data_IF_746068334717
#
_entry.id   IF_746068334717
#
_cell.length_a   1.000
_cell.length_b   1.000
_cell.length_c   1.000
_cell.angle_alpha   90.00
_cell.angle_beta   90.00
_cell.angle_gamma   90.00
#
_symmetry.space_group_name_H-M   'P 1'
#
loop_
_entity.id
_entity.type
_entity.pdbx_description
1 polymer ?
#
# COMPACT_ATOMS: atom_id res chain seq x y z
N UNK A 1 5.73 -3.74 -44.18
CA UNK A 1 5.55 -2.50 -43.29
C UNK A 1 4.71 -2.72 -42.14
N UNK A 2 5.51 -2.40 -40.87
CA UNK A 2 4.81 -2.99 -39.65
C UNK A 2 4.36 -1.74 -39.25
N UNK A 3 2.86 -1.69 -38.99
CA UNK A 3 2.13 -0.50 -38.28
C UNK A 3 2.16 -0.41 -36.56
N UNK A 4 3.27 0.28 -36.28
CA UNK A 4 3.59 0.46 -34.85
C UNK A 4 2.27 1.08 -34.48
N UNK A 5 1.35 -0.06 -33.63
CA UNK A 5 -0.07 0.70 -32.79
C UNK A 5 0.90 0.84 -32.01
N UNK A 6 0.83 3.18 -31.68
CA UNK A 6 1.10 3.23 -30.63
C UNK A 6 0.05 3.37 -29.71
N UNK A 7 -0.29 2.35 -28.66
CA UNK A 7 -1.00 2.06 -28.05
C UNK A 7 -0.41 3.53 -26.79
N UNK A 8 -1.40 4.49 -27.39
CA UNK A 8 -1.53 5.91 -26.65
C UNK A 8 -2.66 5.88 -25.45
N UNK A 9 -1.39 5.54 -24.28
CA UNK A 9 -2.06 5.52 -23.04
C UNK A 9 -3.13 6.36 -22.81
N UNK A 10 -4.67 6.05 -22.28
CA UNK A 10 -5.99 6.87 -22.05
C UNK A 10 -5.67 6.63 -20.54
N UNK A 11 -6.13 7.84 -20.16
CA UNK A 11 -6.48 7.61 -18.57
C UNK A 11 -8.20 7.21 -18.13
N UNK A 12 -7.41 6.42 -17.22
CA UNK A 12 -8.33 4.93 -16.85
C UNK A 12 -9.52 6.26 -15.98
N UNK A 13 -9.41 6.81 -15.90
CA UNK A 13 -11.09 7.84 -15.59
C UNK A 13 -11.80 8.70 -16.87
N UNK A 14 -11.20 9.34 -17.47
CA UNK A 14 -12.39 10.12 -18.34
C UNK A 14 -12.06 9.93 -19.89
N UNK A 15 -11.17 8.59 -20.06
CA UNK A 15 -10.43 8.13 -21.55
C UNK A 15 -9.92 9.01 -22.53
N UNK A 16 -9.63 10.13 -21.96
CA UNK A 16 -8.35 11.33 -22.88
C UNK A 16 -6.88 11.26 -22.86
N UNK A 17 -6.23 10.80 -24.36
CA UNK A 17 -5.36 10.65 -24.63
C UNK A 17 -4.19 11.55 -24.35
N UNK A 18 -4.37 12.57 -24.25
CA UNK A 18 -3.76 13.78 -23.81
C UNK A 18 -3.12 13.89 -22.18
N UNK A 19 -1.74 13.89 -22.76
CA UNK A 19 -0.57 14.11 -21.30
C UNK A 19 -0.89 13.12 -20.30
N UNK A 20 -0.60 12.11 -20.12
CA UNK A 20 -0.89 10.91 -19.44
C UNK A 20 0.16 10.60 -19.03
N UNK A 21 -0.31 9.92 -17.92
CA UNK A 21 1.02 9.64 -16.32
C UNK A 21 0.83 8.74 -15.98
N UNK A 22 1.75 7.68 -16.05
CA UNK A 22 1.62 6.49 -15.31
C UNK A 22 1.58 6.31 -14.39
N UNK A 23 0.74 5.89 -13.23
CA UNK A 23 0.95 5.16 -11.76
C UNK A 23 1.93 4.31 -11.81
N UNK A 24 3.30 4.54 -11.13
CA UNK A 24 4.04 2.82 -11.17
C UNK A 24 3.18 1.85 -10.08
N UNK A 25 2.52 2.58 -8.98
CA UNK A 25 2.46 1.52 -7.84
C UNK A 25 1.12 0.70 -8.17
N UNK A 26 0.28 1.52 -9.23
CA UNK A 26 -1.05 1.23 -9.70
C UNK A 26 -1.23 0.37 -10.99
N UNK A 27 -0.10 0.85 -11.53
CA UNK A 27 0.22 0.28 -13.21
C UNK A 27 -1.47 1.45 -14.25
N UNK A 28 -1.63 2.06 -13.67
CA UNK A 28 -2.54 2.60 -14.07
C UNK A 28 -2.11 4.32 -15.01
N UNK A 29 -2.70 4.29 -16.14
CA UNK A 29 -2.96 5.69 -16.81
C UNK A 29 -3.65 6.74 -15.97
N UNK A 30 -3.44 7.83 -16.33
CA UNK A 30 -4.12 8.91 -15.66
C UNK A 30 -3.78 10.45 -16.55
N UNK A 31 -4.81 11.43 -16.47
CA UNK A 31 -4.31 12.47 -17.14
C UNK A 31 -3.71 13.37 -16.12
N UNK A 32 -3.24 14.35 -16.40
CA UNK A 32 -2.95 15.38 -15.23
C UNK A 32 -3.56 15.78 -13.99
N UNK A 33 -4.82 15.89 -14.39
CA UNK A 33 -6.27 16.38 -13.32
C UNK A 33 -6.10 15.04 -12.45
N UNK A 34 -6.98 13.75 -13.11
CA UNK A 34 -6.76 12.54 -12.51
C UNK A 34 -5.94 12.23 -11.48
N UNK A 35 -4.51 12.18 -12.37
CA UNK A 35 -3.14 11.63 -11.61
C UNK A 35 -2.77 12.59 -10.22
N UNK A 36 -3.71 14.07 -10.31
CA UNK A 36 -2.97 14.76 -8.81
C UNK A 36 -4.69 14.47 -7.93
N UNK A 37 -5.65 13.85 -8.39
CA UNK A 37 -6.43 13.64 -7.50
C UNK A 37 -6.56 12.08 -7.29
N UNK A 38 -6.10 11.41 -7.64
CA UNK A 38 -5.22 10.20 -7.48
C UNK A 38 -4.39 9.88 -6.82
N UNK A 39 -3.29 11.26 -6.57
CA UNK A 39 -2.51 11.24 -5.32
C UNK A 39 -3.10 11.84 -4.09
N UNK A 40 -3.70 12.58 -4.10
CA UNK A 40 -4.76 12.99 -2.86
C UNK A 40 -5.21 12.20 -2.10
N UNK A 41 -6.27 11.47 -3.22
CA UNK A 41 -6.72 10.56 -2.63
C UNK A 41 -5.58 8.91 -1.62
N UNK A 42 -4.74 8.91 -2.30
CA UNK A 42 -3.80 7.94 -2.07
C UNK A 42 -3.13 7.81 -0.67
N UNK A 43 -2.87 9.65 -0.42
CA UNK A 43 -2.15 10.47 0.99
C UNK A 43 -3.48 10.17 2.10
N UNK A 44 -4.92 10.50 1.47
CA UNK A 44 -5.84 10.29 2.26
C UNK A 44 -6.14 9.14 2.93
N UNK A 45 -5.77 7.67 2.48
CA UNK A 45 -6.24 6.65 2.76
C UNK A 45 -4.98 6.47 3.29
N UNK A 46 -3.47 6.57 3.15
CA UNK A 46 -2.45 6.44 4.13
C UNK A 46 -2.70 7.12 5.41
N UNK A 47 -3.01 8.46 5.33
CA UNK A 47 -3.18 8.83 6.61
C UNK A 47 -3.97 8.23 7.42
N UNK A 48 -5.93 8.19 6.73
CA UNK A 48 -6.98 7.80 7.56
C UNK A 48 -6.53 6.01 8.05
N UNK A 49 -6.29 5.31 6.64
CA UNK A 49 -6.60 3.91 6.83
C UNK A 49 -5.21 3.28 7.39
N UNK A 50 -3.92 3.30 7.15
CA UNK A 50 -2.70 2.23 7.13
C UNK A 50 -2.30 2.89 8.64
N UNK A 51 -2.36 4.37 8.23
CA UNK A 51 -1.77 4.98 10.20
C UNK A 51 -2.40 3.91 10.78
N UNK A 52 -4.15 4.20 10.72
CA UNK A 52 -5.28 3.75 12.04
C UNK A 52 -4.90 2.65 12.43
N UNK A 53 -4.59 1.63 11.79
CA UNK A 53 -4.87 0.20 10.99
C UNK A 53 -3.46 0.27 12.11
N UNK A 54 -2.19 -0.02 11.83
CA UNK A 54 -0.79 0.40 12.16
C UNK A 54 -0.66 0.58 13.75
N UNK A 55 -1.20 1.70 14.54
CA UNK A 55 -1.44 2.14 15.41
C UNK A 55 -2.33 0.99 16.72
N UNK A 56 -3.32 0.16 15.81
CA UNK A 56 -4.45 -0.84 16.18
C UNK A 56 -3.78 -2.07 16.53
N UNK A 57 -3.06 -2.46 15.51
CA UNK A 57 -2.14 -3.53 15.54
C UNK A 57 -1.37 -3.29 16.46
N UNK A 58 -0.40 -2.17 16.66
CA UNK A 58 0.75 -2.25 17.55
C UNK A 58 -0.09 -2.02 19.08
N UNK A 59 -1.21 -1.45 19.60
CA UNK A 59 -2.26 -1.63 20.21
C UNK A 59 -2.70 -3.13 20.67
N UNK A 60 -2.78 -3.63 19.89
CA UNK A 60 -3.16 -5.10 20.03
C UNK A 60 -2.28 -6.40 20.69
N UNK A 61 -1.00 -5.77 19.81
CA UNK A 61 0.32 -6.46 20.14
C UNK A 61 0.83 -6.50 21.29
N UNK A 62 0.72 -4.88 21.84
CA UNK A 62 1.13 -4.47 23.31
C UNK A 62 0.60 -5.19 24.15
N UNK A 63 -0.82 -5.51 24.02
CA UNK A 63 -1.94 -6.05 24.93
C UNK A 63 -1.82 -8.00 25.09
N UNK A 64 -1.10 -8.40 23.84
CA UNK A 64 -0.92 -9.55 23.71
C UNK A 64 0.52 -9.95 25.03
N UNK A 65 1.18 -8.81 24.50
CA UNK A 65 2.77 -9.20 25.33
C UNK A 65 2.74 -8.59 26.61
N UNK A 66 2.17 -7.94 26.91
CA UNK A 66 1.39 -8.18 28.81
C UNK A 66 0.42 -9.46 29.00
N UNK A 67 0.07 -10.19 28.07
CA UNK A 67 -0.63 -11.32 28.77
C UNK A 67 0.90 -12.56 29.42
N UNK A 68 0.57 -12.52 30.56
CA UNK A 68 1.58 -13.37 31.01
C UNK A 68 1.85 -14.96 30.20
N UNK A 69 0.56 -15.43 30.30
CA UNK A 69 0.86 -16.77 29.15
C UNK A 69 1.95 -16.30 27.80
N UNK A 70 1.58 -15.54 27.12
CA UNK A 70 2.01 -15.24 25.51
C UNK A 70 3.65 -14.86 25.89
N UNK A 71 4.01 -13.96 27.15
CA UNK A 71 5.24 -14.26 27.51
C UNK A 71 6.25 -15.25 27.87
N UNK A 72 5.91 -16.15 27.76
CA UNK A 72 6.05 -17.35 28.40
C UNK A 72 6.38 -18.56 26.88
N UNK A 73 5.02 -18.12 26.23
CA UNK A 73 5.47 -18.67 24.78
C UNK A 73 6.71 -17.75 24.03
N UNK A 74 6.74 -16.64 23.96
CA UNK A 74 7.69 -16.17 23.43
C UNK A 74 8.89 -16.62 23.36
N UNK A 75 9.08 -16.50 24.94
CA UNK A 75 10.23 -16.62 25.77
C UNK A 75 10.63 -18.39 24.99
N UNK A 76 10.17 -18.99 25.44
CA UNK A 76 10.56 -20.54 24.70
C UNK A 76 10.64 -20.72 22.91
N UNK A 77 9.78 -19.90 21.73
CA UNK A 77 9.86 -19.30 20.76
C UNK A 77 11.77 -18.87 20.50
N UNK A 78 11.91 -17.70 21.16
CA UNK A 78 13.38 -17.31 21.40
C UNK A 78 14.25 -17.73 21.66
N UNK A 79 13.77 -19.37 22.65
CA UNK A 79 14.89 -20.13 22.89
C UNK A 79 15.08 -20.71 21.72
N UNK A 80 14.19 -21.34 20.99
CA UNK A 80 14.52 -22.49 19.84
C UNK A 80 15.72 -21.46 18.73
N UNK A 81 14.80 -20.60 18.38
CA UNK A 81 16.19 -19.52 17.41
C UNK A 81 17.28 -19.38 17.76
N UNK A 82 17.61 -19.18 18.82
CA UNK A 82 19.05 -19.58 19.66
C UNK A 82 19.67 -20.60 19.76
N UNK A 83 19.38 -21.71 19.19
CA UNK A 83 19.77 -23.07 19.04
C UNK A 83 19.85 -23.40 17.48
N UNK A 84 19.58 -22.89 16.40
CA UNK A 84 19.82 -23.06 14.90
C UNK A 84 20.55 -21.57 14.81
#
# INVERSE_FOLDING_TARGET
>A
MAFSSSNKSRCVTCDKNIGTFTCRGCSQDFCLSHAQEHRQLLGKQMDEDVMLIHDQLQQSLNEQVKQPSLDLLMKEINGWEKFN
#
